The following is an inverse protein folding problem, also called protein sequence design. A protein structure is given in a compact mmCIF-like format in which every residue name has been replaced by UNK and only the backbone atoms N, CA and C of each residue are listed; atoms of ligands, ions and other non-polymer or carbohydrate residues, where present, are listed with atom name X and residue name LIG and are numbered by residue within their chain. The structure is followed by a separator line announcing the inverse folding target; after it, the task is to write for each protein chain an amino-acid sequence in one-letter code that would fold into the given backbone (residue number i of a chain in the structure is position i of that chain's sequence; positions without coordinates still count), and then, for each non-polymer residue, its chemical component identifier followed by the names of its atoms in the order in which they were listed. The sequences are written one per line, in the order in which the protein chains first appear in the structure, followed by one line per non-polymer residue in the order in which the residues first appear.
data_IF_159104349850
#
_entry.id   IF_159104349850
#
_cell.length_a   1.000
_cell.length_b   1.000
_cell.length_c   1.000
_cell.angle_alpha   90.00
_cell.angle_beta   90.00
_cell.angle_gamma   90.00
#
_symmetry.space_group_name_H-M   'P 1'
#
loop_
_entity.id
_entity.type
_entity.pdbx_description
1 polymer ?
#
# COMPACT_ATOMS: atom_id res chain seq x y z
N UNK A 1 14.10 -8.70 8.76
CA UNK A 1 15.43 -8.02 8.86
C UNK A 1 15.61 -6.58 9.81
N UNK A 2 15.93 -6.63 11.17
CA UNK A 2 16.22 -6.01 12.06
C UNK A 2 17.48 -5.38 12.00
N UNK A 3 17.73 -4.37 11.56
CA UNK A 3 19.15 -3.50 11.94
C UNK A 3 19.43 -3.54 12.88
N UNK A 4 20.01 -4.44 13.47
CA UNK A 4 20.98 -4.26 14.95
C UNK A 4 21.60 -3.64 15.35
N UNK A 5 22.05 -2.84 16.47
CA UNK A 5 22.90 -1.63 16.74
C UNK A 5 24.34 -1.87 16.73
N UNK A 6 24.28 -3.02 16.25
CA UNK A 6 26.51 -3.14 16.31
C UNK A 6 26.59 -3.67 14.70
N UNK A 7 25.34 -3.66 13.33
CA UNK A 7 25.07 -4.11 12.49
C UNK A 7 26.63 -2.66 11.66
N UNK A 8 27.15 -2.85 10.24
CA UNK A 8 27.45 -1.49 9.35
C UNK A 8 26.44 -1.45 8.76
N UNK A 9 25.29 -2.21 8.79
CA UNK A 9 23.96 -0.98 8.08
C UNK A 9 23.55 0.02 8.81
N UNK A 10 23.42 -0.28 10.14
CA UNK A 10 22.77 0.62 11.11
C UNK A 10 23.88 2.15 11.11
N UNK A 11 24.84 1.34 11.40
CA UNK A 11 25.95 2.73 11.36
C UNK A 11 25.58 3.45 9.76
N UNK A 12 25.78 2.97 9.11
CA UNK A 12 25.77 3.38 7.78
C UNK A 12 24.04 4.71 7.62
N UNK A 13 23.27 3.76 7.66
CA UNK A 13 21.95 4.96 8.16
C UNK A 13 22.14 5.68 8.69
N UNK A 14 22.46 5.42 10.18
CA UNK A 14 23.10 6.59 11.55
C UNK A 14 23.80 7.59 10.41
N UNK A 15 25.02 7.59 9.91
CA UNK A 15 25.50 8.67 9.15
C UNK A 15 24.77 9.38 7.74
N UNK A 16 24.03 8.50 7.27
CA UNK A 16 23.05 8.82 6.18
C UNK A 16 22.11 10.19 6.93
N UNK A 17 21.27 9.47 7.98
CA UNK A 17 20.59 10.66 8.77
C UNK A 17 21.26 11.88 9.31
N UNK A 18 22.14 11.64 9.59
CA UNK A 18 23.03 12.60 10.35
C UNK A 18 23.59 13.82 8.99
N UNK A 19 23.74 13.28 7.97
CA UNK A 19 24.00 14.04 6.79
C UNK A 19 22.78 14.81 6.32
N UNK A 20 21.38 14.17 6.01
CA UNK A 20 20.51 14.69 5.92
C UNK A 20 19.74 15.88 7.08
N UNK A 21 19.75 15.26 8.56
CA UNK A 21 19.52 16.82 9.26
C UNK A 21 20.84 17.68 9.33
N UNK A 22 21.77 17.93 8.75
CA UNK A 22 22.95 18.74 8.66
C UNK A 22 22.05 19.57 7.31
N UNK A 23 21.81 18.59 6.30
CA UNK A 23 21.33 19.21 4.67
C UNK A 23 19.80 20.07 4.76
N UNK A 24 19.01 19.68 6.00
CA UNK A 24 17.96 19.92 5.82
C UNK A 24 17.13 20.98 7.01
N UNK A 25 17.56 22.25 7.04
CA UNK A 25 17.72 23.11 7.75
C UNK A 25 16.35 24.16 7.66
N UNK A 26 16.45 24.34 6.39
CA UNK A 26 15.30 25.31 6.22
C UNK A 26 14.28 24.88 5.22
N UNK A 27 14.56 23.46 5.07
CA UNK A 27 13.38 22.71 4.24
C UNK A 27 12.77 23.26 2.86
N UNK A 28 14.28 24.18 2.47
CA UNK A 28 13.98 24.69 0.85
C UNK A 28 13.92 23.56 -0.04
N UNK A 29 13.32 23.59 -1.56
CA UNK A 29 13.43 22.75 -2.46
C UNK A 29 15.16 22.06 -2.83
N UNK A 30 15.72 23.70 -2.67
CA UNK A 30 17.32 22.81 -3.13
C UNK A 30 17.98 21.98 -1.88
N UNK A 31 17.68 22.15 -0.41
CA UNK A 31 18.28 21.52 0.53
C UNK A 31 17.56 20.21 0.32
N UNK A 32 15.84 19.84 -0.47
CA UNK A 32 15.22 18.62 -0.31
C UNK A 32 16.06 17.83 -1.43
N UNK A 33 15.97 18.51 -2.48
CA UNK A 33 16.83 17.87 -3.91
C UNK A 33 18.29 17.40 -3.32
N UNK A 34 18.60 18.31 -2.98
CA UNK A 34 20.07 17.46 -1.90
C UNK A 34 20.09 16.67 -1.07
N UNK A 35 19.00 16.71 -0.34
CA UNK A 35 19.09 15.03 0.88
C UNK A 35 18.30 14.12 0.02
N UNK A 36 17.45 13.95 -1.28
CA UNK A 36 17.47 13.07 -2.43
C UNK A 36 18.13 12.81 -2.85
N UNK A 37 19.17 13.08 -3.38
CA UNK A 37 20.99 12.92 -3.80
C UNK A 37 21.30 12.10 -2.86
N UNK A 38 21.40 12.68 -1.39
CA UNK A 38 22.02 11.96 -0.22
C UNK A 38 21.53 10.15 -0.19
N UNK A 39 20.56 10.16 -0.06
CA UNK A 39 19.25 9.16 -0.15
C UNK A 39 19.59 8.27 -1.12
N UNK A 40 19.57 8.84 -2.27
CA UNK A 40 20.10 7.64 -3.93
C UNK A 40 21.08 6.94 -3.51
N UNK A 41 22.07 7.00 -2.98
CA UNK A 41 23.60 6.46 -2.83
C UNK A 41 23.12 5.29 -1.98
N UNK A 42 21.93 4.76 -1.07
CA UNK A 42 21.47 3.87 -0.44
C UNK A 42 20.25 3.17 -1.84
N UNK A 43 19.73 4.00 -1.76
CA UNK A 43 18.26 3.06 -2.34
C UNK A 43 18.07 2.07 -3.56
N UNK A 44 19.12 3.25 -4.64
CA UNK A 44 19.71 3.19 -6.20
C UNK A 44 20.74 1.65 -6.38
N UNK A 45 21.21 1.08 -4.62
CA UNK A 45 22.01 0.29 -4.40
C UNK A 45 21.26 -1.24 -5.07
N UNK A 46 21.92 -2.07 -6.13
CA UNK A 46 21.19 -3.67 -6.19
C UNK A 46 21.43 -4.63 -4.73
N UNK A 47 20.40 -5.17 -4.93
CA UNK A 47 19.89 -6.32 -4.06
C UNK A 47 21.21 -7.36 -3.64
N UNK A 48 22.46 -6.97 -2.25
CA UNK A 48 23.56 -7.96 -2.46
C UNK A 48 22.70 -9.16 -2.53
N UNK A 49 24.11 -10.47 -3.45
CA UNK A 49 23.95 -11.35 -3.82
C UNK A 49 23.44 -12.56 -2.28
N UNK A 50 22.68 -13.44 -2.26
CA UNK A 50 22.24 -14.16 -1.65
C UNK A 50 20.78 -13.24 -0.84
N UNK A 51 20.49 -12.09 -1.23
CA UNK A 51 19.17 -11.79 -0.67
C UNK A 51 18.22 -12.46 -1.46
N UNK A 52 16.91 -12.19 -0.04
CA UNK A 52 15.32 -12.95 -0.94
C UNK A 52 14.65 -12.06 -1.60
N UNK A 53 13.44 -12.60 -2.11
CA UNK A 53 12.56 -11.96 -3.14
C UNK A 53 11.74 -11.23 -2.12
N UNK A 54 10.85 -10.45 -1.80
CA UNK A 54 9.96 -10.40 -0.73
C UNK A 54 8.88 -9.40 -1.91
N UNK A 55 7.56 -10.09 -2.06
CA UNK A 55 6.35 -9.36 -2.38
C UNK A 55 5.68 -8.91 -1.00
N UNK A 56 5.03 -7.88 -1.33
CA UNK A 56 4.40 -7.20 -0.71
C UNK A 56 2.89 -6.37 -1.75
N UNK A 57 1.79 -6.94 -0.66
CA UNK A 57 0.26 -6.23 -1.35
C UNK A 57 -0.64 -5.97 -0.40
N UNK A 58 -1.32 -5.03 -0.87
CA UNK A 58 -2.36 -4.15 0.04
C UNK A 58 -3.47 -5.06 0.12
N UNK A 59 -3.51 -5.21 1.83
CA UNK A 59 -4.90 -5.21 2.01
C UNK A 59 -5.63 -4.74 3.15
N UNK A 60 -6.94 -5.34 2.59
CA UNK A 60 -7.62 -4.39 4.18
C UNK A 60 -9.08 -5.47 4.70
N UNK A 61 -8.39 -5.84 5.89
CA UNK A 61 -8.84 -6.81 7.43
C UNK A 61 -10.41 -5.64 7.00
N UNK A 62 -11.67 -6.29 7.05
CA UNK A 62 -13.16 -5.24 7.71
C UNK A 62 -13.83 -6.51 8.57
N UNK A 63 -14.06 -6.74 9.48
CA UNK A 63 -15.27 -7.54 9.92
C UNK A 63 -16.44 -6.53 9.39
N UNK A 64 -17.60 -7.71 8.93
CA UNK A 64 -19.05 -6.87 8.96
C UNK A 64 -19.85 -6.52 10.20
N UNK A 65 -19.33 -6.80 11.35
CA UNK A 65 -20.05 -6.33 12.11
C UNK A 65 -18.98 -6.63 13.83
N UNK A 66 -18.49 -5.79 14.48
CA UNK A 66 -17.55 -6.47 15.58
C UNK A 66 -17.99 -4.68 16.73
N UNK A 67 -16.86 -4.37 16.94
CA UNK A 67 -17.43 -3.18 17.83
C UNK A 67 -18.21 -1.97 17.37
N UNK A 68 -19.19 -2.21 16.17
CA UNK A 68 -20.09 -1.47 15.14
C UNK A 68 -21.19 -2.29 14.69
N UNK A 69 -22.23 -1.11 14.85
CA UNK A 69 -23.35 -2.29 13.81
C UNK A 69 -22.75 -2.66 12.01
N UNK A 70 -23.31 -3.61 11.31
CA UNK A 70 -23.03 -3.97 10.50
C UNK A 70 -23.54 -2.44 9.04
N UNK A 71 -24.60 -1.73 9.43
CA UNK A 71 -24.52 -0.31 8.89
C UNK A 71 -22.68 0.64 8.84
N UNK A 72 -22.17 0.43 9.59
CA UNK A 72 -20.98 1.10 9.84
C UNK A 72 -19.96 0.42 8.88
N UNK A 73 -20.12 -1.06 9.15
CA UNK A 73 -19.30 -1.89 8.24
C UNK A 73 -19.53 -1.36 6.65
N UNK A 74 -20.85 -1.57 6.03
CA UNK A 74 -21.03 -1.10 5.29
C UNK A 74 -20.32 0.12 4.69
N UNK A 75 -20.39 1.35 5.08
CA UNK A 75 -20.07 2.60 5.15
C UNK A 75 -18.32 2.34 5.20
N UNK A 76 -17.19 1.70 5.90
CA UNK A 76 -16.67 1.02 5.89
C UNK A 76 -15.86 0.57 4.53
N UNK A 77 -16.88 -0.69 3.90
CA UNK A 77 -16.05 -0.79 2.76
C UNK A 77 -16.15 0.24 1.51
N UNK A 78 -17.10 0.71 2.01
CA UNK A 78 -17.68 2.14 0.15
C UNK A 78 -16.24 2.66 0.69
N UNK A 79 -15.42 3.23 1.85
CA UNK A 79 -14.30 4.10 1.96
C UNK A 79 -12.92 3.38 1.69
N UNK A 80 -12.95 2.24 2.31
CA UNK A 80 -12.04 1.80 1.62
C UNK A 80 -11.83 1.19 0.82
N UNK A 81 -12.90 0.45 -0.16
CA UNK A 81 -12.71 0.69 -1.92
C UNK A 81 -12.58 1.77 -2.62
N UNK A 82 -13.09 2.39 -2.44
CA UNK A 82 -12.70 3.83 -2.93
C UNK A 82 -11.15 4.53 -2.88
N UNK A 83 -10.93 4.17 -1.57
CA UNK A 83 -9.62 4.98 -1.71
C UNK A 83 -8.62 3.66 -2.06
N UNK A 84 -8.56 2.07 -1.61
CA UNK A 84 -8.04 1.74 -2.61
C UNK A 84 -7.86 1.33 -4.44
N UNK A 85 -9.38 1.71 -4.71
CA UNK A 85 -9.39 1.92 -6.67
C UNK A 85 -8.38 3.55 -6.47
N UNK A 86 -8.76 4.79 -6.02
CA UNK A 86 -8.36 5.97 -6.00
C UNK A 86 -6.37 5.57 -6.17
N UNK A 87 -5.72 4.42 -5.03
CA UNK A 87 -4.46 4.25 -5.25
C UNK A 87 -4.06 3.32 -6.05
N UNK A 88 -4.71 2.70 -6.95
CA UNK A 88 -4.76 1.81 -7.69
C UNK A 88 -4.42 2.64 -9.04
N UNK A 89 -5.60 3.28 -9.47
CA UNK A 89 -5.35 4.54 -10.45
C UNK A 89 -3.51 5.33 -10.26
N UNK A 90 -3.07 5.81 -9.10
CA UNK A 90 -2.24 6.77 -8.89
C UNK A 90 -0.99 5.98 -8.72
N UNK A 91 -0.76 4.44 -8.61
CA UNK A 91 0.71 4.00 -8.26
C UNK A 91 0.53 2.34 -9.60
N UNK A 92 1.56 2.43 -10.54
CA UNK A 92 0.94 1.28 -11.45
C UNK A 92 1.19 0.09 -10.71
N UNK A 93 2.61 -0.18 -9.67
CA UNK A 93 3.06 -1.37 -8.99
C UNK A 93 1.92 -1.85 -7.53
N UNK A 94 1.09 -0.61 -7.17
CA UNK A 94 0.09 -1.29 -5.99
C UNK A 94 -1.09 -2.45 -6.59
N UNK A 95 -0.83 -3.30 -5.78
CA UNK A 95 -1.50 -4.09 -5.65
C UNK A 95 -2.46 -4.31 -4.43
N UNK A 96 -3.48 -4.20 -4.78
CA UNK A 96 -4.93 -4.53 -3.78
C UNK A 96 -5.23 -6.08 -3.54
N UNK A 97 -5.92 -6.57 -2.30
CA UNK A 97 -6.44 -7.92 -2.00
C UNK A 97 -7.63 -7.77 -1.04
N UNK A 98 -8.43 -8.01 -1.20
CA UNK A 98 -10.38 -7.99 -0.38
C UNK A 98 -10.45 -9.22 -0.08
N UNK A 99 -10.88 -9.79 1.08
CA UNK A 99 -11.54 -11.30 1.15
C UNK A 99 -12.70 -11.51 1.61
N UNK A 100 -13.80 -10.34 1.73
CA UNK A 100 -15.15 -10.57 1.95
C UNK A 100 -16.02 -10.26 1.30
N UNK A 101 -16.91 -11.29 0.61
CA UNK A 101 -18.03 -11.23 -0.19
C UNK A 101 -19.14 -10.39 0.12
N UNK A 102 -19.31 -10.14 1.15
CA UNK A 102 -20.61 -9.46 1.74
C UNK A 102 -20.28 -8.18 1.33
N UNK A 103 -19.15 -7.62 1.47
CA UNK A 103 -18.59 -6.44 1.48
C UNK A 103 -18.68 -5.84 -0.43
N UNK A 104 -18.18 -6.55 -1.23
CA UNK A 104 -18.63 -6.19 -2.40
C UNK A 104 -20.13 -6.18 -2.70
N UNK A 105 -21.04 -6.99 -2.23
CA UNK A 105 -22.42 -6.88 -2.86
C UNK A 105 -23.38 -5.54 -2.01
N UNK A 106 -22.72 -5.18 -0.85
CA UNK A 106 -23.08 -3.61 -0.34
C UNK A 106 -22.55 -2.97 -0.73
N UNK A 107 -21.24 -3.07 -1.59
CA UNK A 107 -20.71 -1.60 -2.70
C UNK A 107 -21.72 -1.78 -3.91
N UNK A 108 -22.12 -3.53 -4.63
CA UNK A 108 -22.66 -3.09 -5.93
C UNK A 108 -24.41 -2.93 -5.92
N UNK A 109 -24.75 -3.02 -4.61
CA UNK A 109 -26.12 -2.63 -3.86
C UNK A 109 -25.64 -1.07 -4.04
N UNK A 110 -24.87 -0.53 -2.88
CA UNK A 110 -25.20 1.06 -2.43
C UNK A 110 -24.47 1.69 -3.60
N UNK A 111 -23.10 1.42 -4.71
CA UNK A 111 -22.16 2.27 -5.15
C UNK A 111 -22.04 1.95 -6.66
N UNK A 112 -22.81 0.84 -7.25
CA UNK A 112 -23.03 0.45 -8.61
C UNK A 112 -21.49 0.94 -9.63
N UNK A 113 -21.58 2.49 -9.31
CA UNK A 113 -19.98 2.80 -10.44
C UNK A 113 -18.68 2.57 -9.56
N UNK A 114 -18.87 2.55 -8.32
CA UNK A 114 -17.98 2.18 -7.80
C UNK A 114 -17.60 0.24 -7.90
N UNK A 115 -19.05 -0.32 -7.99
CA UNK A 115 -18.35 -1.91 -8.28
C UNK A 115 -17.79 -1.98 -9.57
N UNK A 116 -18.33 -1.36 -10.56
CA UNK A 116 -17.99 -1.33 -11.80
C UNK A 116 -16.15 -1.23 -11.65
N UNK A 117 -15.67 0.00 -11.26
CA UNK A 117 -14.49 0.52 -11.10
C UNK A 117 -13.52 -1.07 -10.36
N UNK A 118 -13.77 -1.17 -9.48
CA UNK A 118 -13.37 -2.67 -8.93
C UNK A 118 -13.59 -3.87 -10.21
N UNK A 119 -14.44 -3.81 -10.32
CA UNK A 119 -14.32 -4.98 -11.80
C UNK A 119 -13.73 -4.61 -12.71
N UNK A 120 -13.17 -3.95 -13.13
CA UNK A 120 -12.25 -2.84 -13.98
C UNK A 120 -11.27 -3.59 -13.27
N UNK A 121 -10.91 -3.25 -12.01
CA UNK A 121 -9.33 -3.12 -11.34
C UNK A 121 -8.89 -4.84 -11.14
N UNK A 122 -10.04 -5.58 -11.26
CA UNK A 122 -9.96 -6.90 -10.79
C UNK A 122 -9.68 -7.93 -12.29
N UNK A 123 -10.13 -7.00 -13.80
CA UNK A 123 -9.71 -7.38 -14.94
C UNK A 123 -7.92 -7.03 -15.26
N UNK A 124 -7.75 -6.13 -14.96
CA UNK A 124 -6.48 -5.40 -14.80
C UNK A 124 -5.86 -6.34 -13.59
N UNK A 125 -6.18 -6.68 -13.24
CA UNK A 125 -5.14 -7.97 -12.56
C UNK A 125 -4.54 -7.58 -10.97
N UNK A 126 -4.96 -6.07 -10.99
CA UNK A 126 -4.31 -4.96 -9.38
C UNK A 126 -5.21 -5.27 -8.45
N UNK A 127 -6.58 -5.88 -8.67
CA UNK A 127 -7.19 -6.03 -7.37
C UNK A 127 -7.75 -7.32 -7.59
N UNK A 128 -6.89 -8.22 -6.32
CA UNK A 128 -6.99 -9.42 -5.86
C UNK A 128 -8.16 -9.68 -5.08
N UNK A 129 -9.06 -10.92 -5.49
CA UNK A 129 -10.26 -11.40 -4.77
C UNK A 129 -9.92 -12.52 -4.00
N UNK A 130 -9.49 -12.54 -2.39
CA UNK A 130 -8.70 -13.15 -2.00
C UNK A 130 -9.66 -13.83 -0.72
N UNK A 131 -9.86 -15.19 -1.64
CA UNK A 131 -11.14 -15.88 -0.61
C UNK A 131 -11.68 -17.16 -1.57
N UNK A 132 -12.56 -17.41 -1.56
CA UNK A 132 -13.99 -18.32 -1.91
C UNK A 132 -14.72 -18.03 -3.23
N UNK A 133 -14.35 -17.12 -3.75
CA UNK A 133 -15.85 -15.97 -4.55
C UNK A 133 -15.94 -16.71 -5.87
N UNK A 134 -16.98 -17.24 -6.01
CA UNK A 134 -17.30 -17.59 -7.64
C UNK A 134 -17.04 -16.37 -8.56
N UNK A 135 -16.51 -17.21 -9.22
CA UNK A 135 -16.61 -15.90 -10.53
C UNK A 135 -17.29 -15.37 -11.20
N UNK A 136 -18.54 -15.85 -11.72
CA UNK A 136 -19.85 -15.43 -11.95
C UNK A 136 -20.65 -14.26 -11.07
N UNK A 137 -20.27 -14.04 -9.81
CA UNK A 137 -20.50 -13.01 -8.64
C UNK A 137 -19.85 -11.43 -8.81
N UNK A 138 -18.85 -11.51 -9.13
CA UNK A 138 -17.80 -10.14 -9.39
C UNK A 138 -17.07 -10.22 -10.93
#
# INVERSE_FOLDING_TARGET
MILENNDARFERFIQLMQRIDQTLVEYSKDEIEQCRAILSEVYDEPARQGSVDITATGHAHLDLAWMWPLREGRRKAMRTFTTAVANLEKYPDYLFGASQYQLFEWVKEDHPQLFEQIQHQVKQGCFELQGCFWWNQI
#
